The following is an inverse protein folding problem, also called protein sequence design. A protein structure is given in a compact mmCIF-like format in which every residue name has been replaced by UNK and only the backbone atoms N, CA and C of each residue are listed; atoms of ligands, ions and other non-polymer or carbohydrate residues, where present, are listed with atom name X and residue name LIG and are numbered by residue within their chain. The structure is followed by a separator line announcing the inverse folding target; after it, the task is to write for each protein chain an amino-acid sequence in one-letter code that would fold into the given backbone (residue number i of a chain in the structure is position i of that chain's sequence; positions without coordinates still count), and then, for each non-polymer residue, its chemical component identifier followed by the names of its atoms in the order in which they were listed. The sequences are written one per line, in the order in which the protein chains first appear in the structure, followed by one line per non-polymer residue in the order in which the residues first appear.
data_IF_819838218375
#
_entry.id   IF_819838218375
#
_cell.length_a   1.000
_cell.length_b   1.000
_cell.length_c   1.000
_cell.angle_alpha   90.00
_cell.angle_beta   90.00
_cell.angle_gamma   90.00
#
_symmetry.space_group_name_H-M   'P 1'
#
loop_
_entity.id
_entity.type
_entity.pdbx_description
1 polymer ?
#
# COMPACT_ATOMS: atom_id res chain seq x y z
N UNK A 1 -0.59 13.28 -14.99
CA UNK A 1 0.77 13.05 -14.82
C UNK A 1 0.14 11.72 -13.88
N UNK A 2 -0.02 10.63 -14.01
CA UNK A 2 -0.39 9.61 -12.40
C UNK A 2 0.76 8.67 -12.26
N UNK A 3 1.30 8.95 -11.23
CA UNK A 3 2.12 7.91 -10.28
C UNK A 3 1.52 7.08 -9.29
N UNK A 4 1.73 5.63 -9.13
CA UNK A 4 1.37 4.72 -8.24
C UNK A 4 2.83 4.61 -7.53
N UNK A 5 3.21 4.79 -6.32
CA UNK A 5 4.41 3.69 -5.39
C UNK A 5 3.69 2.73 -3.98
N UNK A 6 4.72 1.51 -4.37
CA UNK A 6 4.40 0.37 -3.55
C UNK A 6 5.86 0.45 -2.79
N UNK A 7 5.14 0.89 -1.82
CA UNK A 7 6.62 1.02 -0.60
C UNK A 7 6.70 -0.09 0.36
N UNK A 8 7.75 -0.47 0.71
CA UNK A 8 8.18 -1.42 1.90
C UNK A 8 8.14 -0.80 2.86
N UNK A 9 8.29 -0.70 4.09
CA UNK A 9 8.82 0.34 5.37
C UNK A 9 9.04 -0.90 6.63
N UNK A 10 10.55 -1.26 6.61
CA UNK A 10 10.57 -2.21 7.49
C UNK A 10 11.78 -1.73 8.83
N UNK A 11 11.42 -1.95 10.47
CA UNK A 11 11.56 -1.84 11.20
C UNK A 11 12.67 -3.25 12.13
N UNK A 12 13.60 -2.93 12.36
CA UNK A 12 14.20 -3.92 13.07
C UNK A 12 14.14 -5.35 12.26
N UNK A 13 14.72 -4.88 11.02
CA UNK A 13 14.34 -6.25 9.84
C UNK A 13 12.86 -6.48 9.53
N UNK A 14 12.31 -7.80 9.34
CA UNK A 14 10.87 -7.94 8.95
C UNK A 14 10.58 -8.20 10.29
N UNK A 15 10.37 -7.72 11.52
CA UNK A 15 9.96 -7.69 12.68
C UNK A 15 8.36 -6.81 12.93
N UNK A 16 8.73 -5.88 12.23
CA UNK A 16 7.62 -5.02 11.80
C UNK A 16 7.81 -4.11 10.44
N UNK A 17 6.60 -4.64 9.72
CA UNK A 17 7.08 -4.28 7.98
C UNK A 17 5.52 -3.43 7.73
N UNK A 18 5.40 -2.53 7.31
CA UNK A 18 4.46 -1.41 6.59
C UNK A 18 4.63 -1.63 5.24
N UNK A 19 3.35 -2.16 4.76
CA UNK A 19 3.13 -2.16 3.31
C UNK A 19 2.36 -0.21 3.10
N UNK A 20 2.82 0.11 1.84
CA UNK A 20 2.15 1.47 1.27
C UNK A 20 2.00 0.95 -0.17
N UNK A 21 0.85 1.58 -0.64
CA UNK A 21 0.61 2.22 -2.12
C UNK A 21 -0.44 3.34 -1.77
N UNK A 22 0.35 4.12 -2.45
CA UNK A 22 0.33 5.64 -2.87
C UNK A 22 -0.10 5.68 -4.33
N UNK A 23 -1.16 6.97 -4.33
CA UNK A 23 -1.58 7.39 -5.38
C UNK A 23 -1.20 8.21 -6.00
N UNK A 24 -0.75 9.41 -6.36
CA UNK A 24 -0.16 10.30 -7.05
C UNK A 24 -1.08 11.21 -8.46
N UNK A 25 -1.38 11.85 -8.30
CA UNK A 25 -2.09 13.02 -9.82
C UNK A 25 -1.08 14.47 -9.73
N UNK A 26 -0.34 14.68 -10.19
CA UNK A 26 0.48 15.89 -10.62
C UNK A 26 1.30 16.35 -9.40
N UNK A 27 2.01 14.94 -8.72
CA UNK A 27 2.81 15.11 -7.61
C UNK A 27 2.03 15.17 -6.63
N UNK A 28 0.47 15.53 -6.57
CA UNK A 28 -0.08 15.61 -5.34
C UNK A 28 -0.58 13.93 -4.73
N UNK A 29 -0.15 13.71 -3.67
CA UNK A 29 -0.68 11.95 -3.36
C UNK A 29 -2.43 11.96 -3.18
N UNK A 30 -3.00 11.70 -3.86
CA UNK A 30 -5.08 11.80 -3.38
C UNK A 30 -5.41 10.70 -3.04
N UNK A 31 -4.88 9.40 -2.72
CA UNK A 31 -5.64 8.07 -2.40
C UNK A 31 -3.78 7.37 -1.99
N UNK A 32 -4.20 6.59 -0.13
CA UNK A 32 -3.12 5.64 -0.45
C UNK A 32 -4.13 3.97 0.73
N UNK A 33 -3.42 3.18 0.00
CA UNK A 33 -3.46 2.13 0.88
C UNK A 33 -2.70 2.09 2.44
N UNK A 34 -2.87 1.86 3.16
CA UNK A 34 -2.18 1.76 4.17
C UNK A 34 -2.42 0.01 5.25
N UNK A 35 -1.52 -0.99 5.48
CA UNK A 35 -1.40 -1.82 5.98
C UNK A 35 -1.45 -1.89 7.42
N UNK A 36 -1.50 -0.81 7.82
CA UNK A 36 -1.29 -0.61 9.32
C UNK A 36 -3.13 -0.44 9.45
N UNK A 37 -3.80 0.16 8.67
CA UNK A 37 -4.98 0.70 8.87
C UNK A 37 -6.13 -0.34 8.38
N UNK A 38 -5.52 -0.94 7.22
CA UNK A 38 -5.80 -2.43 5.84
C UNK A 38 -6.61 -1.87 5.01
N UNK A 39 -6.79 -0.49 4.80
CA UNK A 39 -8.08 -0.04 3.98
C UNK A 39 -7.08 1.14 2.95
N UNK A 40 -8.19 1.71 2.22
CA UNK A 40 -7.99 2.85 1.07
C UNK A 40 -8.19 3.76 1.94
N UNK A 41 -7.33 5.17 1.69
CA UNK A 41 -7.90 6.29 2.51
C UNK A 41 -7.79 7.63 1.49
N UNK A 42 -8.12 8.13 1.21
CA UNK A 42 -8.12 9.54 0.49
C UNK A 42 -7.82 10.62 0.94
N UNK A 43 -6.66 10.83 0.43
CA UNK A 43 -5.96 12.38 1.25
C UNK A 43 -6.07 13.31 1.26
N UNK A 44 -7.05 13.17 -0.19
CA UNK A 44 -7.82 14.73 -1.09
C UNK A 44 -8.77 14.24 -1.46
N UNK A 45 -10.38 15.43 -1.93
CA UNK A 45 -11.49 15.29 -1.63
C UNK A 45 -11.48 14.56 -3.15
N UNK A 46 -10.42 14.43 -4.03
CA UNK A 46 -10.06 13.85 -5.38
C UNK A 46 -10.23 12.56 -5.30
N UNK A 47 -9.64 11.66 -4.32
CA UNK A 47 -9.55 10.12 -4.00
C UNK A 47 -10.73 9.75 -3.11
N UNK A 48 -12.18 10.43 -2.59
CA UNK A 48 -13.00 10.08 -2.13
C UNK A 48 -13.82 8.89 -2.68
N UNK A 49 -13.92 9.17 -4.33
CA UNK A 49 -14.37 7.95 -4.70
C UNK A 49 -13.63 7.08 -4.78
N UNK A 50 -12.62 6.77 -5.74
CA UNK A 50 -11.73 5.68 -5.45
C UNK A 50 -11.67 4.73 -3.95
N UNK A 51 -11.42 5.83 -3.19
CA UNK A 51 -11.55 5.23 -1.29
C UNK A 51 -12.44 4.02 -1.20
N UNK A 52 -13.87 5.04 -1.77
CA UNK A 52 -15.18 4.17 -1.29
C UNK A 52 -14.94 2.90 -2.51
N UNK A 53 -14.59 3.02 -3.42
CA UNK A 53 -14.70 1.71 -4.44
C UNK A 53 -13.85 0.50 -4.31
N UNK A 54 -12.58 1.00 -3.92
CA UNK A 54 -11.62 0.01 -3.51
C UNK A 54 -11.84 -0.71 -2.47
N UNK A 55 -12.44 0.23 -1.69
CA UNK A 55 -12.45 -0.56 -0.24
C UNK A 55 -13.99 -1.80 -0.21
N UNK A 56 -14.99 -0.92 -1.18
CA UNK A 56 -15.82 -1.63 -1.47
C UNK A 56 -15.72 -3.43 -1.93
N UNK A 57 -14.57 -3.46 -3.00
CA UNK A 57 -13.78 -4.72 -3.73
C UNK A 57 -12.71 -5.49 -2.63
N UNK A 58 -13.93 -6.20 -1.56
CA UNK A 58 -13.54 -7.05 -1.18
C UNK A 58 -11.86 -8.13 -1.23
N UNK A 59 -12.35 -8.96 -2.49
CA UNK A 59 -11.22 -9.69 -3.04
C UNK A 59 -9.40 -8.79 -2.85
N UNK A 60 -9.61 -7.29 -3.52
CA UNK A 60 -8.68 -6.18 -3.48
C UNK A 60 -7.88 -5.91 -2.31
N UNK A 61 -9.23 -5.76 -1.51
CA UNK A 61 -8.72 -5.31 -0.25
C UNK A 61 -8.20 -6.40 0.47
N UNK A 62 -8.11 -7.64 0.50
CA UNK A 62 -7.71 -9.08 0.99
C UNK A 62 -6.26 -8.88 0.24
N UNK A 63 -6.01 -9.15 -0.64
CA UNK A 63 -4.55 -8.67 -1.68
C UNK A 63 -3.89 -7.84 -0.98
N UNK A 64 -4.42 -6.37 -0.97
CA UNK A 64 -3.51 -5.43 -0.09
C UNK A 64 -3.37 -5.22 1.28
N UNK A 65 -4.04 -6.35 1.80
CA UNK A 65 -3.59 -6.66 3.33
C UNK A 65 -2.86 -7.71 3.48
N UNK A 66 -3.13 -8.47 2.43
CA UNK A 66 -1.42 -9.55 2.25
C UNK A 66 -0.04 -9.16 1.52
N UNK A 67 -0.28 -8.03 0.83
CA UNK A 67 0.91 -7.67 0.60
C UNK A 67 1.95 -7.29 1.50
N UNK A 68 1.94 -7.10 3.39
CA UNK A 68 2.80 -7.14 3.54
C UNK A 68 3.65 -8.50 3.87
N UNK A 69 3.03 -9.66 3.71
CA UNK A 69 3.97 -10.82 3.99
C UNK A 69 4.09 -11.15 2.10
N UNK A 70 3.31 -11.14 1.48
CA UNK A 70 3.89 -11.55 -0.36
C UNK A 70 4.35 -10.77 -1.28
N UNK A 71 4.77 -9.38 -0.46
CA UNK A 71 5.18 -8.69 -1.46
C UNK A 71 6.61 -7.60 -0.35
N UNK A 72 6.34 -7.74 0.49
CA UNK A 72 7.34 -6.63 1.21
C UNK A 72 8.67 -7.88 2.01
N UNK A 73 8.31 -8.68 2.80
CA UNK A 73 8.81 -9.83 3.40
C UNK A 73 9.58 -10.68 2.97
N UNK A 74 8.53 -11.08 1.53
CA UNK A 74 9.11 -12.05 0.63
C UNK A 74 10.09 -11.38 0.14
N UNK A 75 10.07 -9.84 -0.90
CA UNK A 75 11.15 -9.59 -1.83
C UNK A 75 12.31 -9.13 -0.37
N UNK A 76 12.08 -8.84 0.85
CA UNK A 76 13.07 -8.83 1.58
C UNK A 76 14.01 -9.98 2.03
N UNK A 77 13.63 -11.18 2.06
CA UNK A 77 14.22 -12.25 2.01
C UNK A 77 15.22 -12.50 0.56
N UNK A 78 14.32 -12.45 -0.21
CA UNK A 78 15.44 -12.39 -1.47
C UNK A 78 15.96 -11.16 -1.88
N UNK A 79 16.38 -10.07 -1.51
CA UNK A 79 17.80 -9.56 -1.28
C UNK A 79 18.74 -9.65 -0.25
N UNK A 80 17.89 -9.67 0.90
CA UNK A 80 19.06 -10.04 2.11
C UNK A 80 19.70 -11.47 1.99
N UNK A 81 19.02 -12.75 0.77
CA UNK A 81 20.04 -13.34 0.32
C UNK A 81 21.14 -13.39 -0.43
N UNK A 82 21.71 -12.24 -1.04
CA UNK A 82 22.90 -11.57 -2.12
C UNK A 82 23.78 -11.49 -1.02
#
# INVERSE_FOLDING_TARGET
LEQVKHECRFFNGTERVRYLERHFYNQEEFLHFDSDLGEFRAVTELGRPDAQYLNSQKDLLEDRRAGVDTYCRHNYGVFESF
#
